data_IF_949326941835
#
_entry.id   IF_949326941835
#
_cell.length_a   1.000
_cell.length_b   1.000
_cell.length_c   1.000
_cell.angle_alpha   90.00
_cell.angle_beta   90.00
_cell.angle_gamma   90.00
#
_symmetry.space_group_name_H-M   'P 1'
#
loop_
_entity.id
_entity.type
_entity.pdbx_description
1 polymer ?
#
# COMPACT_ATOMS: atom_id res chain seq x y z
N UNK A 1 20.10 29.51 59.24
CA UNK A 1 20.28 30.54 58.55
C UNK A 1 19.71 29.80 57.26
N UNK A 2 19.00 30.29 56.43
CA UNK A 2 17.88 31.05 56.42
C UNK A 2 17.68 31.96 55.16
N UNK A 3 16.46 31.76 54.26
CA UNK A 3 15.73 32.85 52.67
C UNK A 3 15.63 31.73 52.62
N UNK A 4 14.31 30.86 52.65
CA UNK A 4 12.86 31.86 51.83
C UNK A 4 13.03 32.66 50.39
N UNK A 5 12.71 32.48 49.34
CA UNK A 5 12.41 33.10 48.56
C UNK A 5 10.95 32.88 47.91
N UNK A 6 10.14 33.18 48.22
CA UNK A 6 8.81 33.33 48.17
C UNK A 6 8.58 34.35 47.12
N UNK A 7 7.78 34.16 45.72
CA UNK A 7 6.65 35.32 45.68
C UNK A 7 7.46 35.90 44.39
N UNK A 8 6.88 35.69 43.18
CA UNK A 8 5.95 36.57 42.03
C UNK A 8 5.33 35.97 40.91
N UNK A 9 4.02 36.34 41.30
CA UNK A 9 2.99 35.79 40.77
C UNK A 9 2.45 36.96 39.72
N UNK A 10 2.70 37.17 38.49
CA UNK A 10 2.41 38.00 37.38
C UNK A 10 0.91 38.16 37.19
N UNK A 11 0.54 38.95 37.85
CA UNK A 11 -1.27 39.77 37.50
C UNK A 11 -1.37 40.14 36.45
N UNK A 12 -2.05 40.11 36.00
CA UNK A 12 -3.11 41.32 34.60
C UNK A 12 -2.40 41.05 33.78
N UNK A 13 -2.98 40.06 32.39
CA UNK A 13 -3.40 39.92 31.29
C UNK A 13 -5.12 39.96 30.99
N UNK A 14 -5.57 40.86 31.00
CA UNK A 14 -6.56 41.35 30.90
C UNK A 14 -7.10 40.99 29.22
N UNK A 15 -7.45 39.76 28.93
CA UNK A 15 -7.56 39.52 27.63
C UNK A 15 -8.88 40.05 27.08
N UNK A 16 -8.70 41.17 25.93
CA UNK A 16 -9.44 41.52 24.71
C UNK A 16 -9.74 40.93 24.01
N UNK A 17 -11.06 40.35 24.60
CA UNK A 17 -11.51 39.32 23.14
C UNK A 17 -12.32 39.90 22.43
N UNK A 18 -12.31 40.58 21.41
CA UNK A 18 -13.51 41.39 20.42
C UNK A 18 -14.75 40.04 20.56
N UNK A 19 -15.97 40.71 20.66
CA UNK A 19 -16.49 40.55 20.16
C UNK A 19 -17.44 40.47 19.15
N UNK A 20 -16.73 39.38 18.08
CA UNK A 20 -17.44 39.34 16.59
C UNK A 20 -18.30 37.81 16.80
N UNK A 21 -19.46 38.26 16.97
CA UNK A 21 -20.73 36.80 16.77
C UNK A 21 -21.12 37.16 15.24
N UNK A 22 -21.39 35.55 14.81
CA UNK A 22 -22.46 34.83 14.15
C UNK A 22 -22.42 35.41 12.86
N UNK A 23 -21.74 36.29 12.42
CA UNK A 23 -21.77 36.79 10.57
C UNK A 23 -20.36 35.58 10.03
N UNK A 24 -19.55 35.47 10.23
CA UNK A 24 -18.64 34.60 10.18
C UNK A 24 -18.84 32.82 10.16
N UNK A 25 -20.07 32.81 10.77
CA UNK A 25 -20.59 31.27 11.17
C UNK A 25 -21.21 30.31 10.44
N UNK A 26 -21.77 31.70 9.73
CA UNK A 26 -23.15 31.61 8.61
C UNK A 26 -22.50 30.86 6.92
N UNK A 27 -21.36 31.36 6.95
CA UNK A 27 -20.36 31.35 5.76
C UNK A 27 -19.81 30.36 5.33
N UNK A 28 -18.92 29.83 6.77
CA UNK A 28 -18.19 28.11 7.02
C UNK A 28 -19.08 26.90 6.91
N UNK A 29 -20.39 27.30 7.86
CA UNK A 29 -21.51 26.06 7.25
C UNK A 29 -21.79 25.60 6.10
N UNK A 30 -22.04 26.58 4.89
CA UNK A 30 -22.21 26.06 3.55
C UNK A 30 -21.37 25.85 2.13
N UNK A 31 -19.63 26.49 2.96
CA UNK A 31 -18.61 25.72 2.16
C UNK A 31 -18.09 23.95 2.90
N UNK A 32 -18.90 24.23 4.34
CA UNK A 32 -18.53 22.53 4.45
C UNK A 32 -19.61 21.72 4.25
N UNK A 33 -21.39 21.96 4.03
CA UNK A 33 -22.13 21.73 3.42
C UNK A 33 -22.01 21.09 1.94
N UNK A 34 -21.96 22.28 1.01
CA UNK A 34 -21.12 21.84 -0.20
C UNK A 34 -20.12 21.32 -0.44
N UNK A 35 -19.11 21.03 0.40
CA UNK A 35 -18.11 20.10 -0.08
C UNK A 35 -18.84 18.48 0.52
N UNK A 36 -19.82 18.19 1.29
CA UNK A 36 -19.91 17.05 2.05
C UNK A 36 -21.46 16.64 0.13
N UNK A 37 -22.00 17.70 -0.04
CA UNK A 37 -22.59 17.06 -1.55
C UNK A 37 -22.12 16.88 -2.68
N UNK A 38 -21.09 17.35 -2.86
CA UNK A 38 -19.94 16.77 -3.94
C UNK A 38 -19.56 15.75 -3.59
N UNK A 39 -18.54 15.23 -2.16
CA UNK A 39 -18.00 14.29 -2.17
C UNK A 39 -19.08 13.09 -1.73
N UNK A 40 -20.40 13.06 -1.42
CA UNK A 40 -21.75 12.30 -1.95
C UNK A 40 -21.90 12.01 -3.05
N UNK A 41 -21.51 12.73 -4.11
CA UNK A 41 -22.39 12.49 -5.43
C UNK A 41 -21.06 11.68 -6.26
N UNK A 42 -19.88 12.04 -5.65
CA UNK A 42 -18.85 11.61 -6.48
C UNK A 42 -18.70 10.34 -6.15
N UNK A 43 -19.55 9.71 -4.70
CA UNK A 43 -19.71 8.47 -4.22
C UNK A 43 -20.87 7.66 -5.09
N UNK A 44 -21.55 8.72 -5.46
CA UNK A 44 -22.99 7.98 -5.81
C UNK A 44 -22.81 7.81 -7.54
N UNK A 45 -22.13 8.51 -8.43
CA UNK A 45 -21.88 8.49 -9.58
C UNK A 45 -20.89 7.39 -10.06
N UNK A 46 -20.14 6.36 -8.97
CA UNK A 46 -19.21 5.74 -10.12
C UNK A 46 -18.27 4.77 -8.92
N UNK A 47 -19.59 4.17 -8.19
CA UNK A 47 -19.24 2.83 -7.95
C UNK A 47 -19.39 1.91 -9.39
N UNK A 48 -18.96 2.01 -10.52
CA UNK A 48 -18.95 1.44 -11.74
C UNK A 48 -19.56 -0.19 -11.19
N UNK A 49 -21.31 -0.28 -11.93
CA UNK A 49 -21.71 -1.48 -11.61
C UNK A 49 -20.83 -2.73 -11.43
N UNK A 50 -20.64 -3.02 -10.76
CA UNK A 50 -20.48 -4.36 -10.67
C UNK A 50 -21.50 -5.31 -11.46
N UNK A 51 -21.31 -5.15 -12.93
CA UNK A 51 -22.10 -6.23 -14.15
C UNK A 51 -21.49 -7.19 -13.42
N UNK A 52 -22.58 -8.51 -13.57
CA UNK A 52 -21.81 -9.77 -13.81
C UNK A 52 -20.80 -9.68 -15.28
N UNK A 53 -19.37 -9.77 -15.02
CA UNK A 53 -18.40 -9.49 -15.84
C UNK A 53 -17.53 -8.62 -15.96
N UNK A 54 -17.19 -7.82 -14.29
CA UNK A 54 -16.19 -7.27 -14.16
C UNK A 54 -14.44 -8.63 -14.18
N UNK A 55 -13.16 -7.45 -15.10
CA UNK A 55 -12.48 -8.04 -14.77
C UNK A 55 -11.84 -8.60 -13.01
N UNK A 56 -12.12 -7.63 -12.42
CA UNK A 56 -11.74 -8.50 -10.62
C UNK A 56 -12.29 -9.56 -10.44
N UNK A 57 -13.22 -10.46 -11.47
CA UNK A 57 -13.75 -11.53 -10.72
C UNK A 57 -13.05 -12.22 -11.35
N UNK A 58 -11.91 -11.91 -12.08
CA UNK A 58 -10.99 -12.83 -12.42
C UNK A 58 -9.28 -12.84 -11.70
N UNK A 59 -9.68 -11.91 -10.80
CA UNK A 59 -8.55 -11.92 -10.02
C UNK A 59 -7.92 -12.87 -8.59
N UNK A 60 -6.62 -12.78 -8.78
CA UNK A 60 -6.68 -13.78 -7.36
C UNK A 60 -6.48 -12.83 -6.29
N UNK A 61 -7.05 -13.24 -5.13
CA UNK A 61 -6.72 -12.25 -3.85
C UNK A 61 -5.73 -13.72 -2.50
N UNK A 62 -6.08 -13.88 -3.30
CA UNK A 62 -4.90 -15.37 -2.06
C UNK A 62 -3.57 -14.37 -1.40
N UNK A 63 -3.43 -14.67 -0.69
CA UNK A 63 -2.27 -14.14 0.27
C UNK A 63 -0.78 -15.11 0.00
N UNK A 64 0.44 -14.38 0.09
CA UNK A 64 1.46 -14.74 -0.33
C UNK A 64 2.10 -15.76 0.73
N UNK A 65 2.32 -16.93 0.78
CA UNK A 65 2.73 -18.21 1.70
C UNK A 65 3.96 -17.26 2.04
N UNK A 66 4.03 -16.93 3.88
CA UNK A 66 5.05 -16.27 4.31
C UNK A 66 6.47 -17.43 4.52
N UNK A 67 7.32 -16.67 4.06
CA UNK A 67 8.96 -17.32 3.88
C UNK A 67 9.64 -16.55 4.59
N UNK A 68 10.38 -16.89 5.11
CA UNK A 68 11.54 -16.70 6.22
C UNK A 68 12.41 -16.14 4.97
N UNK A 69 13.11 -14.83 5.42
CA UNK A 69 13.98 -14.30 5.14
C UNK A 69 15.49 -14.05 6.36
N UNK A 70 16.95 -14.81 5.72
CA UNK A 70 18.05 -14.43 6.61
C UNK A 70 17.90 -13.18 6.68
N UNK A 71 17.65 -12.36 8.12
CA UNK A 71 17.93 -11.12 8.65
C UNK A 71 19.18 -10.78 9.51
N UNK A 72 20.22 -11.82 9.37
CA UNK A 72 21.41 -11.96 10.25
C UNK A 72 22.45 -10.27 10.12
N UNK A 73 21.96 -9.74 8.70
CA UNK A 73 22.88 -8.65 8.17
C UNK A 73 21.93 -6.93 8.35
N UNK A 74 21.04 -7.63 8.65
CA UNK A 74 19.89 -6.35 9.23
C UNK A 74 19.99 -5.91 10.41
N UNK A 75 19.99 -4.73 10.83
CA UNK A 75 20.06 -3.62 12.06
C UNK A 75 18.85 -4.66 13.14
N UNK A 76 18.96 -4.49 14.59
CA UNK A 76 17.85 -5.45 15.30
C UNK A 76 16.41 -4.47 15.09
N UNK A 77 16.65 -2.92 14.55
CA UNK A 77 15.46 -2.46 14.63
C UNK A 77 14.76 -2.60 13.04
N UNK A 78 15.57 -2.63 12.18
CA UNK A 78 15.00 -3.11 10.78
C UNK A 78 14.27 -4.62 11.20
N UNK A 79 14.70 -5.50 11.58
CA UNK A 79 14.19 -7.05 12.12
C UNK A 79 13.11 -7.11 12.97
N UNK A 80 12.99 -6.09 13.73
CA UNK A 80 11.94 -6.00 14.58
C UNK A 80 10.40 -5.75 13.73
N UNK A 81 10.71 -4.18 12.88
CA UNK A 81 9.65 -3.52 12.84
C UNK A 81 9.28 -4.65 11.43
N UNK A 82 10.27 -5.06 10.62
CA UNK A 82 9.92 -6.34 9.46
C UNK A 82 9.27 -7.88 10.06
N UNK A 83 9.47 -8.07 11.31
CA UNK A 83 9.26 -8.83 12.26
C UNK A 83 7.53 -8.75 11.88
N UNK A 84 7.04 -7.48 12.66
CA UNK A 84 5.66 -6.89 13.38
C UNK A 84 4.81 -7.10 12.45
N UNK A 85 5.73 -6.51 10.95
CA UNK A 85 4.90 -6.62 10.00
C UNK A 85 4.21 -7.47 9.15
N UNK A 86 5.22 -9.16 9.29
CA UNK A 86 5.01 -10.11 8.94
C UNK A 86 4.51 -10.90 9.86
N UNK A 87 3.96 -10.55 11.16
CA UNK A 87 3.18 -10.80 11.89
C UNK A 87 1.60 -10.69 11.65
N UNK A 88 1.14 -8.86 11.44
CA UNK A 88 0.00 -8.54 11.15
C UNK A 88 -0.11 -9.01 10.16
N UNK A 89 0.83 -9.55 8.71
CA UNK A 89 0.10 -10.39 7.52
C UNK A 89 -0.26 -11.54 7.70
N UNK A 90 0.93 -11.96 8.45
CA UNK A 90 0.19 -13.90 9.10
C UNK A 90 -1.10 -13.68 9.57
N UNK A 91 -1.77 -12.49 10.56
CA UNK A 91 -3.14 -12.25 11.04
C UNK A 91 -3.88 -11.77 9.90
N UNK A 92 -3.99 -11.56 9.11
CA UNK A 92 -4.54 -11.50 7.93
C UNK A 92 -5.34 -9.73 8.25
N UNK A 93 -4.21 -9.06 9.27
CA UNK A 93 -3.87 -7.60 9.31
C UNK A 93 -3.36 -6.62 7.91
N UNK A 94 -4.19 -6.41 6.76
CA UNK A 94 -3.14 -6.39 5.68
C UNK A 94 -3.18 -4.38 5.85
N UNK A 95 -4.23 -3.99 6.33
CA UNK A 95 -3.34 -2.52 6.88
C UNK A 95 -2.23 -2.29 7.41
N UNK A 96 -2.31 -2.91 8.11
CA UNK A 96 -0.98 -2.45 9.80
C UNK A 96 -0.14 -3.38 9.22
N UNK A 97 0.07 -4.62 8.20
CA UNK A 97 1.11 -4.74 7.58
C UNK A 97 1.63 -4.26 6.45
N UNK A 98 0.41 -3.84 5.61
CA UNK A 98 0.99 -2.23 4.69
C UNK A 98 2.13 -1.38 5.60
N UNK A 99 1.70 -0.37 6.46
CA UNK A 99 2.09 0.41 7.64
C UNK A 99 3.51 -0.08 8.28
N UNK A 100 3.56 -1.53 8.48
CA UNK A 100 5.15 -1.54 9.25
C UNK A 100 6.01 -1.64 8.15
N UNK A 101 5.48 -2.54 7.09
CA UNK A 101 5.90 -3.11 6.34
C UNK A 101 6.71 -2.30 5.21
N UNK A 102 5.83 -1.35 4.96
CA UNK A 102 6.26 0.72 4.28
C UNK A 102 7.78 0.76 5.61
N UNK A 103 7.44 1.16 6.95
CA UNK A 103 8.54 1.67 7.65
C UNK A 103 9.74 1.19 7.53
N UNK A 104 9.86 -0.48 7.00
CA UNK A 104 10.59 -1.33 6.83
C UNK A 104 11.87 -1.04 5.98
N UNK A 105 10.91 -0.48 4.94
CA UNK A 105 11.04 -0.38 3.42
C UNK A 105 12.07 0.95 3.46
N UNK A 106 11.47 1.82 4.20
CA UNK A 106 12.23 3.29 4.16
C UNK A 106 13.53 2.85 5.16
N UNK A 107 13.49 2.06 6.14
CA UNK A 107 14.10 1.41 6.90
C UNK A 107 15.74 0.92 5.97
N UNK A 108 15.04 0.30 4.78
CA UNK A 108 16.44 -0.49 4.25
C UNK A 108 17.05 0.70 3.16
N UNK A 109 16.21 1.46 2.33
CA UNK A 109 16.47 2.37 1.76
C UNK A 109 17.75 3.66 2.33
N UNK A 110 17.13 3.78 3.72
CA UNK A 110 17.85 4.40 4.71
C UNK A 110 19.51 4.18 4.51
N UNK A 111 19.41 2.85 5.33
CA UNK A 111 20.21 2.07 5.63
C UNK A 111 21.37 1.96 4.56
N UNK A 112 22.92 2.48 4.51
CA UNK A 112 23.70 2.77 3.56
C UNK A 112 24.51 0.88 3.38
N UNK A 113 24.47 0.08 4.48
CA UNK A 113 24.81 -1.22 4.54
C UNK A 113 23.53 -2.08 3.49
N UNK A 114 22.79 -1.61 3.25
CA UNK A 114 21.65 -2.21 2.46
C UNK A 114 21.71 -1.86 1.53
N UNK A 115 22.96 -1.24 0.69
CA UNK A 115 23.21 -1.10 -0.64
C UNK A 115 22.78 -2.49 -1.33
N UNK A 116 22.56 -2.26 -3.04
CA UNK A 116 22.35 -3.69 -4.10
C UNK A 116 23.55 -4.97 -3.79
N UNK A 117 24.86 -4.55 -3.55
CA UNK A 117 25.41 -5.45 -3.15
C UNK A 117 25.81 -6.09 -2.36
N UNK A 118 25.51 -5.82 -1.16
CA UNK A 118 25.23 -5.78 0.33
C UNK A 118 23.96 -7.01 0.83
N UNK A 119 22.46 -6.59 0.09
CA UNK A 119 21.40 -7.06 0.46
C UNK A 119 20.46 -7.06 -0.87
N UNK A 120 20.65 -7.70 -1.71
CA UNK A 120 20.15 -7.55 -3.11
C UNK A 120 18.53 -8.10 -3.00
N UNK A 121 18.47 -8.69 -2.21
CA UNK A 121 17.37 -9.55 -1.72
C UNK A 121 15.73 -9.17 -0.84
N UNK A 122 16.87 -8.56 -0.18
CA UNK A 122 15.76 -7.71 1.32
C UNK A 122 15.38 -6.76 0.94
N UNK A 123 15.43 -5.60 0.10
CA UNK A 123 14.40 -4.75 -0.29
C UNK A 123 13.51 -4.39 -0.86
N UNK A 124 13.87 -5.85 -2.35
CA UNK A 124 12.67 -6.38 -3.46
C UNK A 124 11.65 -7.27 -2.56
N UNK A 125 12.11 -7.91 -1.37
CA UNK A 125 11.67 -8.88 -0.47
C UNK A 125 10.75 -8.19 0.15
N UNK A 126 10.87 -7.02 1.46
CA UNK A 126 9.65 -6.20 1.97
C UNK A 126 9.13 -5.50 1.45
N UNK A 127 9.62 -4.82 -0.12
CA UNK A 127 8.33 -4.57 -1.01
C UNK A 127 7.30 -5.25 -1.52
N UNK A 128 7.74 -6.23 -1.91
CA UNK A 128 6.96 -7.55 -2.38
C UNK A 128 5.53 -7.61 -1.39
N UNK A 129 6.11 -8.28 -0.29
CA UNK A 129 4.90 -7.95 1.12
C UNK A 129 3.82 -6.84 1.33
N UNK A 130 4.76 -5.57 1.12
CA UNK A 130 4.17 -3.82 1.14
C UNK A 130 2.97 -4.17 0.20
N UNK A 131 3.48 -4.37 -1.27
CA UNK A 131 2.43 -4.26 -2.36
C UNK A 131 1.63 -5.54 -1.86
N UNK A 132 1.97 -6.85 -1.71
CA UNK A 132 0.89 -7.82 -1.59
C UNK A 132 -0.30 -7.23 0.01
N UNK A 133 0.56 -6.58 0.46
CA UNK A 133 -0.77 -6.20 1.40
C UNK A 133 -1.65 -4.86 1.22
N UNK A 134 -1.15 -3.84 0.31
CA UNK A 134 -2.23 -2.97 -0.06
C UNK A 134 -3.27 -3.39 -1.14
N UNK A 135 -2.44 -4.64 -1.72
CA UNK A 135 -3.25 -5.27 -2.59
C UNK A 135 -4.71 -6.03 -1.70
N UNK A 136 -4.39 -6.38 -1.35
CA UNK A 136 -5.06 -7.16 0.14
C UNK A 136 -6.43 -6.31 1.35
N UNK A 137 -5.65 -4.95 1.02
CA UNK A 137 -6.14 -3.92 1.71
C UNK A 137 -7.32 -3.35 1.06
N UNK A 138 -6.96 -3.49 -0.58
CA UNK A 138 -7.86 -2.62 -1.47
C UNK A 138 -7.32 -1.37 -2.21
N UNK A 139 -5.85 -0.74 -1.45
CA UNK A 139 -5.09 0.30 -1.97
C UNK A 139 -4.55 -0.15 -2.76
N UNK A 140 -5.31 -0.29 -4.27
CA UNK A 140 -4.70 -0.48 -5.65
C UNK A 140 -4.05 0.36 -6.26
N UNK A 141 -3.68 1.40 -5.75
CA UNK A 141 -2.63 2.64 -6.53
C UNK A 141 -1.29 1.89 -5.59
N UNK A 142 -0.69 2.00 -4.24
CA UNK A 142 -0.26 1.96 -3.51
C UNK A 142 0.39 0.24 -3.82
N UNK A 143 -0.78 -0.14 -3.76
CA UNK A 143 -0.17 -1.83 -4.37
C UNK A 143 0.20 -1.85 -5.73
N UNK A 144 -0.33 -1.14 -6.95
CA UNK A 144 0.90 -1.35 -8.20
C UNK A 144 2.15 -0.98 -8.33
N UNK A 145 2.35 0.55 -7.27
CA UNK A 145 3.46 1.25 -7.73
C UNK A 145 4.43 0.44 -6.58
N UNK A 146 4.08 -0.32 -5.31
CA UNK A 146 5.26 -1.23 -5.01
C UNK A 146 5.42 -2.59 -5.91
N UNK A 147 4.24 -3.08 -6.67
CA UNK A 147 4.35 -4.74 -7.37
C UNK A 147 5.20 -4.10 -8.72
N UNK A 148 4.61 -3.29 -9.23
CA UNK A 148 6.12 -2.72 -10.28
C UNK A 148 7.26 -2.49 -10.43
N UNK A 149 7.76 -1.75 -9.00
CA UNK A 149 9.22 -2.22 -8.62
C UNK A 149 9.80 -3.35 -8.34
N UNK A 150 8.73 -4.38 -8.00
CA UNK A 150 9.24 -5.93 -7.48
C UNK A 150 9.46 -6.44 -9.28
N UNK A 151 8.32 -6.33 -10.14
CA UNK A 151 8.39 -6.59 -11.69
C UNK A 151 9.44 -6.20 -12.55
N UNK A 152 10.26 -5.08 -11.84
CA UNK A 152 11.50 -4.45 -12.78
C UNK A 152 12.32 -5.69 -13.29
N UNK A 153 12.41 -5.73 -14.38
CA UNK A 153 13.77 -6.87 -14.77
C UNK A 153 15.28 -6.89 -13.83
N UNK A 154 15.44 -6.03 -12.97
CA UNK A 154 16.46 -5.97 -12.42
C UNK A 154 16.35 -6.67 -11.66
N UNK A 155 15.11 -7.12 -10.96
CA UNK A 155 14.89 -7.64 -9.61
C UNK A 155 15.26 -9.57 -10.04
N UNK A 156 15.63 -10.48 -8.89
CA UNK A 156 15.73 -11.72 -9.15
C UNK A 156 14.56 -12.39 -9.62
N UNK A 157 14.59 -13.76 -10.52
CA UNK A 157 13.56 -13.95 -11.14
C UNK A 157 12.54 -14.99 -10.23
N UNK A 158 12.58 -15.21 -8.71
CA UNK A 158 11.97 -15.90 -8.02
C UNK A 158 10.81 -14.63 -7.32
N UNK A 159 11.16 -13.54 -7.13
CA UNK A 159 10.64 -12.37 -6.20
C UNK A 159 10.02 -11.38 -7.69
N UNK A 160 10.60 -11.40 -9.09
CA UNK A 160 10.03 -10.83 -9.59
C UNK A 160 8.77 -11.33 -10.57
N UNK A 161 8.88 -12.70 -10.44
CA UNK A 161 7.87 -13.76 -11.60
C UNK A 161 6.51 -13.53 -10.39
N UNK A 162 6.85 -13.71 -8.97
CA UNK A 162 5.49 -12.92 -7.80
C UNK A 162 5.05 -11.46 -8.19
N UNK A 163 6.12 -10.56 -8.35
CA UNK A 163 5.92 -9.44 -8.92
C UNK A 163 4.57 -9.19 -9.95
N UNK A 164 5.25 -9.55 -11.07
CA UNK A 164 4.64 -9.82 -12.18
C UNK A 164 2.80 -10.30 -12.22
N UNK A 165 2.73 -11.54 -11.09
CA UNK A 165 1.70 -12.42 -10.91
C UNK A 165 0.82 -11.39 -10.00
N UNK A 166 1.69 -10.64 -8.68
CA UNK A 166 0.33 -9.95 -8.12
C UNK A 166 0.06 -9.01 -8.60
N UNK A 167 1.07 -7.80 -9.55
CA UNK A 167 1.10 -6.80 -10.49
C UNK A 167 -0.33 -6.68 -11.40
N UNK A 168 -0.37 -8.30 -11.84
CA UNK A 168 -1.50 -8.39 -13.34
C UNK A 168 -2.81 -8.55 -11.85
N UNK A 169 -2.91 -8.93 -10.95
CA UNK A 169 -4.14 -9.41 -10.23
C UNK A 169 -4.64 -7.77 -9.78
N UNK A 170 -3.69 -6.88 -9.42
CA UNK A 170 -3.85 -4.96 -9.31
C UNK A 170 -4.52 -4.57 -10.36
N UNK A 171 -4.07 -4.97 -11.55
CA UNK A 171 -4.14 -4.01 -12.77
C UNK A 171 -5.91 -5.04 -13.07
N UNK A 172 -6.56 -5.80 -12.78
CA UNK A 172 -7.52 -6.71 -12.99
C UNK A 172 -8.43 -5.62 -11.90
N UNK A 173 -7.94 -5.58 -10.84
CA UNK A 173 -9.54 -5.21 -9.90
C UNK A 173 -9.15 -3.75 -10.31
N UNK A 174 -8.16 -3.06 -10.93
CA UNK A 174 -8.50 -1.60 -11.24
C UNK A 174 -9.23 -1.44 -12.79
N UNK A 175 -9.48 -3.03 -13.32
CA UNK A 175 -10.58 -2.55 -14.49
C UNK A 175 -9.17 -2.84 -15.18
N UNK A 176 -8.16 -2.63 -15.96
CA UNK A 176 -6.96 -3.04 -16.35
C UNK A 176 -6.48 -3.67 -16.99
N UNK A 177 -7.25 -4.27 -18.02
CA UNK A 177 -7.31 -5.99 -18.84
C UNK A 177 -6.05 -5.67 -19.52
N UNK A 178 -5.78 -4.95 -19.83
CA UNK A 178 -4.40 -4.98 -20.99
C UNK A 178 -3.07 -4.93 -20.55
N UNK A 179 -3.14 -4.03 -19.19
CA UNK A 179 -2.18 -4.28 -18.58
C UNK A 179 -1.80 -5.36 -17.64
N UNK A 180 -2.83 -5.80 -17.32
CA UNK A 180 -3.02 -7.41 -16.52
C UNK A 180 -2.57 -8.84 -17.42
N UNK A 181 -3.21 -8.37 -18.92
CA UNK A 181 -2.36 -9.41 -19.73
C UNK A 181 -1.19 -8.81 -20.07
N UNK A 182 -0.30 -7.97 -20.17
CA UNK A 182 0.87 -7.20 -21.00
C UNK A 182 1.61 -8.56 -19.62
N UNK A 183 1.52 -8.30 -18.02
CA UNK A 183 2.24 -9.10 -16.89
C UNK A 183 2.25 -10.82 -16.83
N UNK A 184 0.93 -11.18 -17.26
CA UNK A 184 0.94 -12.86 -17.37
C UNK A 184 1.35 -13.35 -18.31
N UNK A 185 1.48 -12.50 -19.56
CA UNK A 185 2.26 -12.98 -20.78
C UNK A 185 3.74 -13.08 -20.65
N UNK A 186 4.28 -11.70 -19.88
CA UNK A 186 5.58 -12.73 -19.41
C UNK A 186 5.93 -13.80 -18.94
N UNK A 187 4.89 -13.97 -18.00
CA UNK A 187 5.37 -15.35 -17.29
C UNK A 187 4.92 -16.37 -17.69
N UNK A 188 4.74 -16.74 -19.18
CA UNK A 188 4.87 -17.56 -19.92
C UNK A 188 5.66 -18.87 -20.01
N UNK A 189 6.99 -18.22 -19.25
CA UNK A 189 8.11 -18.88 -19.42
C UNK A 189 8.66 -19.24 -17.78
N UNK A 190 7.72 -19.01 -16.82
CA UNK A 190 8.13 -18.98 -15.43
C UNK A 190 7.90 -20.75 -14.91
N UNK A 191 8.73 -20.77 -14.50
CA UNK A 191 8.37 -22.70 -13.92
C UNK A 191 7.45 -22.85 -12.72
N UNK A 192 7.19 -21.33 -12.26
CA UNK A 192 5.99 -21.37 -10.82
C UNK A 192 5.01 -21.00 -11.81
N UNK A 193 4.62 -19.63 -12.21
CA UNK A 193 3.15 -19.41 -12.74
C UNK A 193 2.66 -19.42 -14.44
N UNK A 194 3.83 -20.23 -15.13
CA UNK A 194 3.52 -20.59 -16.61
C UNK A 194 1.80 -20.94 -17.05
N UNK A 195 1.54 -22.04 -16.05
CA UNK A 195 0.03 -22.81 -15.90
C UNK A 195 -0.95 -21.68 -16.04
N UNK A 196 -0.98 -21.23 -14.53
CA UNK A 196 -2.14 -20.20 -14.11
C UNK A 196 -2.17 -18.97 -14.92
N UNK A 197 -0.74 -18.47 -15.56
CA UNK A 197 -0.56 -17.15 -16.16
C UNK A 197 -1.04 -17.22 -17.43
N UNK A 198 -1.21 -18.79 -18.15
CA UNK A 198 -2.07 -18.81 -19.50
C UNK A 198 -3.28 -19.33 -19.28
N UNK A 199 -3.83 -19.41 -17.90
CA UNK A 199 -5.15 -19.81 -18.03
C UNK A 199 -5.86 -18.85 -18.05
N UNK A 200 -5.31 -17.33 -16.94
CA UNK A 200 -5.52 -16.51 -16.50
C UNK A 200 -5.48 -15.22 -18.16
N UNK A 201 -4.52 -15.46 -18.51
CA UNK A 201 -4.57 -14.83 -19.82
C UNK A 201 -5.84 -14.83 -20.75
N UNK A 202 -6.05 -16.56 -21.08
CA UNK A 202 -6.91 -17.10 -22.05
C UNK A 202 -8.35 -16.31 -21.58
N UNK A 203 -8.69 -16.34 -20.13
CA UNK A 203 -10.20 -15.86 -19.38
C UNK A 203 -9.98 -14.80 -19.75
N UNK A 204 -8.80 -13.43 -19.52
CA UNK A 204 -8.80 -12.30 -19.81
C UNK A 204 -9.25 -12.06 -21.13
N UNK A 205 -8.69 -12.45 -22.46
CA UNK A 205 -8.82 -12.19 -23.94
C UNK A 205 -10.07 -12.84 -24.20
N UNK A 206 -10.73 -14.40 -23.60
CA UNK A 206 -11.99 -14.24 -23.71
C UNK A 206 -13.17 -13.19 -23.28
N UNK A 207 -12.85 -12.50 -22.03
CA UNK A 207 -13.48 -11.52 -21.47
C UNK A 207 -13.59 -10.06 -22.46
N UNK A 208 -12.44 -10.27 -23.23
CA UNK A 208 -11.82 -9.01 -24.26
C UNK A 208 -12.73 -9.25 -25.33
N UNK A 209 -13.41 -10.41 -25.64
CA UNK A 209 -13.92 -11.04 -27.04
C UNK A 209 -12.77 -11.06 -28.33
N UNK A 210 -11.39 -11.35 -27.62
CA UNK A 210 -10.50 -12.23 -28.13
C UNK A 210 -10.05 -13.65 -28.53
#
# INVERSE_FOLDING_TARGET
MGSDSSGQRPAHQRRLWPDRPRRQARTLWWLVAATVVVAGAVFLLGTPGCGKGSFADLADRSPLPTSQVDMSTASPALTAIFNLGMAHYANGDWPAAADQLGRAHRMVQADPRSGPENQPLFAPFVRMYQGVAHLLAGQLAEASEALDEVADPAVVLPLRERGLWYGAQCRLLQGDAEGALALVDELGGSPVYAQQAREQAAAVRKRLGR
#
